data_IF_085183327469
#
_entry.id   IF_085183327469
#
_cell.length_a   1.000
_cell.length_b   1.000
_cell.length_c   1.000
_cell.angle_alpha   90.00
_cell.angle_beta   90.00
_cell.angle_gamma   90.00
#
_symmetry.space_group_name_H-M   'P 1'
#
loop_
_entity.id
_entity.type
_entity.pdbx_description
1 polymer ?
#
# COMPACT_ATOMS: atom_id res chain seq x y z
N UNK A 1 -21.56 16.32 36.09
CA UNK A 1 -21.46 14.78 35.63
C UNK A 1 -19.87 14.21 35.45
N UNK A 2 -19.55 13.46 36.36
CA UNK A 2 -17.81 12.85 36.67
C UNK A 2 -17.99 11.85 35.50
N UNK A 3 -17.21 11.45 34.67
CA UNK A 3 -17.07 10.31 34.39
C UNK A 3 -16.52 9.04 35.07
N UNK A 4 -17.82 8.01 34.61
CA UNK A 4 -17.62 6.84 35.41
C UNK A 4 -16.32 5.96 35.74
N UNK A 5 -16.07 5.74 36.52
CA UNK A 5 -14.31 4.99 37.13
C UNK A 5 -14.70 3.22 35.73
N UNK A 6 -16.01 2.70 35.46
CA UNK A 6 -15.88 1.64 34.77
C UNK A 6 -16.01 2.38 33.29
N UNK A 7 -16.40 2.98 32.80
CA UNK A 7 -15.15 3.42 31.31
C UNK A 7 -13.98 3.85 31.33
N UNK A 8 -13.14 4.67 32.30
CA UNK A 8 -12.31 4.61 32.13
C UNK A 8 -11.34 3.23 32.15
N UNK A 9 -11.72 2.53 32.71
CA UNK A 9 -11.30 1.33 33.00
C UNK A 9 -11.68 0.15 31.74
N UNK A 10 -12.29 0.79 31.08
CA UNK A 10 -12.51 -0.17 29.89
C UNK A 10 -12.29 0.07 28.23
N UNK A 11 -11.86 2.00 28.77
CA UNK A 11 -10.81 2.97 27.63
C UNK A 11 -9.34 2.17 28.05
N UNK A 12 -9.21 2.40 29.29
CA UNK A 12 -7.44 1.71 29.77
C UNK A 12 -7.40 0.18 28.81
N UNK A 13 -8.29 -0.51 29.02
CA UNK A 13 -7.82 -1.87 29.18
C UNK A 13 -8.17 -2.65 27.27
N UNK A 14 -8.77 -1.38 26.19
CA UNK A 14 -8.84 -1.67 25.40
C UNK A 14 -7.45 -1.00 24.41
N UNK A 15 -7.21 0.39 25.19
CA UNK A 15 -5.86 0.98 25.11
C UNK A 15 -4.44 -0.10 25.14
N UNK A 16 -4.62 -0.88 26.28
CA UNK A 16 -3.38 -1.89 26.41
C UNK A 16 -3.00 -2.76 25.91
N UNK A 17 -4.25 -3.20 25.44
CA UNK A 17 -4.87 -4.50 24.37
C UNK A 17 -4.16 -4.55 23.34
N UNK A 18 -4.62 -3.19 22.47
CA UNK A 18 -3.77 -2.45 21.45
C UNK A 18 -2.54 -1.92 20.84
N UNK A 19 -2.74 -1.33 22.35
CA UNK A 19 -0.51 -1.23 22.33
C UNK A 19 0.37 -2.61 22.30
N UNK A 20 -0.27 -3.36 22.85
CA UNK A 20 0.30 -4.59 23.28
C UNK A 20 0.53 -5.78 21.90
N UNK A 21 -0.72 -5.75 21.20
CA UNK A 21 -0.67 -6.05 19.84
C UNK A 21 0.25 -5.38 18.59
N UNK A 22 0.24 -4.17 18.93
CA UNK A 22 0.64 -2.91 17.67
C UNK A 22 2.41 -3.46 18.25
N UNK A 23 2.83 -3.84 19.45
CA UNK A 23 3.89 -3.90 19.75
C UNK A 23 4.36 -5.28 18.93
N UNK A 24 3.46 -6.39 19.36
CA UNK A 24 3.40 -7.66 18.37
C UNK A 24 3.67 -7.75 17.08
N UNK A 25 2.81 -6.85 16.33
CA UNK A 25 3.19 -6.60 15.37
C UNK A 25 4.41 -5.76 14.45
N UNK A 26 4.73 -5.33 15.41
CA UNK A 26 5.71 -4.49 15.25
C UNK A 26 7.42 -5.59 15.49
N UNK A 27 7.47 -6.46 16.33
CA UNK A 27 8.30 -7.06 16.49
C UNK A 27 8.34 -8.36 15.24
N UNK A 28 7.25 -8.67 14.93
CA UNK A 28 7.28 -9.02 13.36
C UNK A 28 7.48 -8.91 12.16
N UNK A 29 7.41 -7.75 12.01
CA UNK A 29 7.34 -6.99 10.82
C UNK A 29 8.87 -5.98 10.43
N UNK A 30 9.44 -6.41 9.33
CA UNK A 30 10.61 -5.56 8.99
C UNK A 30 10.52 -4.41 8.11
N UNK A 31 10.82 -3.50 8.83
CA UNK A 31 10.65 -2.10 8.29
C UNK A 31 11.49 -2.20 6.98
N UNK A 32 11.09 -1.33 5.95
CA UNK A 32 12.07 -1.03 4.36
C UNK A 32 13.13 -0.13 4.79
N UNK A 33 14.50 -0.69 4.15
CA UNK A 33 15.59 0.22 4.06
C UNK A 33 14.96 1.01 2.67
N UNK A 34 15.69 2.21 2.36
CA UNK A 34 15.85 3.12 0.57
C UNK A 34 16.39 2.41 0.27
N UNK A 35 17.46 1.54 0.45
CA UNK A 35 18.28 0.06 -0.57
C UNK A 35 17.15 -0.62 -1.06
N UNK A 36 16.18 -0.97 -0.24
CA UNK A 36 15.30 -1.93 -0.15
C UNK A 36 14.10 -1.52 -1.42
N UNK A 37 13.70 -0.24 -0.89
CA UNK A 37 12.78 -0.05 -1.94
C UNK A 37 13.10 1.03 -3.18
N UNK A 38 14.27 0.99 -3.08
CA UNK A 38 14.77 1.02 -4.66
C UNK A 38 15.52 -0.23 -5.38
N UNK A 39 15.90 -0.92 -4.83
CA UNK A 39 15.57 -2.91 -5.20
C UNK A 39 14.59 -3.33 -5.44
N UNK A 40 13.55 -3.04 -4.81
CA UNK A 40 12.33 -3.58 -4.99
C UNK A 40 11.86 -2.44 -6.80
N UNK A 41 11.89 -1.30 -6.77
CA UNK A 41 11.50 -0.70 -7.78
C UNK A 41 12.27 -0.87 -8.81
N UNK A 42 13.36 -1.63 -9.04
CA UNK A 42 14.07 -1.83 -10.58
C UNK A 42 13.91 -3.38 -10.27
N UNK A 43 13.34 -4.39 -9.02
CA UNK A 43 12.44 -5.64 -9.49
C UNK A 43 11.38 -5.58 -10.39
N UNK A 44 10.72 -4.47 -10.05
CA UNK A 44 9.36 -4.50 -10.58
C UNK A 44 9.16 -4.17 -12.47
N UNK A 45 10.39 -3.04 -12.38
CA UNK A 45 10.69 -2.55 -13.88
C UNK A 45 11.34 -3.44 -14.59
N UNK A 46 12.56 -4.36 -14.11
CA UNK A 46 12.76 -5.50 -15.25
C UNK A 46 12.10 -6.59 -15.41
N UNK A 47 11.14 -6.97 -14.17
CA UNK A 47 9.75 -7.81 -14.14
C UNK A 47 9.04 -7.29 -15.79
N UNK A 48 8.62 -6.17 -15.75
CA UNK A 48 7.73 -5.23 -16.47
C UNK A 48 8.34 -5.32 -17.52
N UNK A 49 9.49 -4.98 -18.20
CA UNK A 49 10.48 -4.82 -19.30
C UNK A 49 10.03 -6.17 -19.79
N UNK A 50 9.84 -7.55 -19.37
CA UNK A 50 10.08 -8.88 -20.22
C UNK A 50 8.43 -8.93 -20.04
N UNK A 51 7.61 -9.28 -19.26
CA UNK A 51 6.20 -9.60 -18.61
C UNK A 51 4.99 -8.46 -19.58
N UNK A 52 5.51 -7.40 -19.75
CA UNK A 52 4.77 -7.09 -21.06
C UNK A 52 4.77 -7.10 -22.64
N UNK A 53 5.64 -7.51 -22.74
CA UNK A 53 6.04 -8.31 -24.27
C UNK A 53 5.52 -9.79 -24.20
N UNK A 54 5.91 -10.22 -23.00
CA UNK A 54 5.72 -11.93 -23.25
C UNK A 54 5.01 -12.43 -21.94
N UNK A 55 3.14 -11.74 -21.95
CA UNK A 55 2.73 -12.64 -20.55
C UNK A 55 2.34 -13.69 -20.33
N UNK A 56 2.94 -14.82 -20.95
CA UNK A 56 2.58 -16.10 -20.80
C UNK A 56 3.38 -16.69 -19.56
N UNK A 57 3.02 -17.73 -19.06
CA UNK A 57 3.75 -18.51 -18.22
C UNK A 57 5.14 -18.49 -18.35
N UNK A 58 5.72 -19.01 -19.31
CA UNK A 58 7.42 -19.29 -19.28
C UNK A 58 7.85 -17.59 -19.60
N UNK A 59 7.23 -16.57 -20.07
CA UNK A 59 7.50 -15.51 -20.16
C UNK A 59 7.76 -14.96 -19.06
N UNK A 60 6.72 -14.84 -17.83
CA UNK A 60 6.34 -14.48 -15.98
C UNK A 60 7.53 -14.85 -15.10
N UNK A 61 8.04 -16.36 -16.02
CA UNK A 61 8.45 -16.96 -14.59
C UNK A 61 10.28 -16.54 -15.14
N UNK A 62 10.56 -16.30 -16.65
CA UNK A 62 11.79 -15.22 -16.85
C UNK A 62 11.83 -14.46 -16.52
N UNK A 63 11.14 -13.40 -16.62
CA UNK A 63 10.98 -12.02 -15.84
C UNK A 63 10.91 -11.96 -14.19
N UNK A 64 10.09 -13.13 -13.45
CA UNK A 64 10.69 -13.27 -11.74
C UNK A 64 12.12 -13.49 -12.28
N UNK A 65 13.16 -14.10 -12.60
CA UNK A 65 13.96 -14.37 -12.57
C UNK A 65 15.03 -13.70 -12.77
N UNK A 66 14.97 -12.48 -13.80
CA UNK A 66 15.67 -11.62 -14.11
C UNK A 66 15.63 -10.32 -13.55
N UNK A 67 14.21 -9.99 -12.57
CA UNK A 67 13.79 -8.65 -11.95
C UNK A 67 14.79 -9.39 -10.50
N UNK A 68 14.25 -10.52 -10.11
CA UNK A 68 15.31 -10.64 -9.04
C UNK A 68 16.96 -10.26 -8.73
N UNK A 69 17.44 -10.65 -9.98
CA UNK A 69 18.84 -10.31 -10.03
C UNK A 69 19.05 -8.67 -10.33
N UNK A 70 18.15 -8.06 -10.97
CA UNK A 70 18.25 -6.81 -11.33
C UNK A 70 17.72 -6.03 -9.77
N UNK A 71 16.85 -6.62 -8.91
CA UNK A 71 16.58 -5.75 -7.76
C UNK A 71 18.01 -5.62 -6.66
N UNK A 72 19.19 -6.77 -6.59
CA UNK A 72 20.32 -6.31 -6.22
C UNK A 72 20.41 -6.68 -4.72
N UNK A 73 18.72 -7.15 -4.20
CA UNK A 73 18.41 -7.59 -3.09
C UNK A 73 19.41 -9.15 -2.55
N UNK A 74 19.43 -9.43 -1.49
CA UNK A 74 20.50 -10.73 -1.32
C UNK A 74 19.45 -12.04 -1.51
N UNK A 75 18.28 -11.29 -0.73
CA UNK A 75 17.43 -12.53 -0.55
C UNK A 75 16.13 -12.50 -1.37
N UNK A 76 15.58 -13.60 -1.93
CA UNK A 76 14.49 -13.77 -2.75
C UNK A 76 12.86 -13.49 -1.56
N UNK A 77 13.33 -13.88 -0.54
CA UNK A 77 12.30 -13.79 0.25
C UNK A 77 12.03 -12.02 0.78
N UNK A 78 12.71 -11.00 0.81
CA UNK A 78 12.67 -10.19 1.60
C UNK A 78 12.32 -9.13 0.20
N UNK A 79 12.34 -9.55 -1.15
CA UNK A 79 11.96 -9.04 -2.66
C UNK A 79 10.70 -9.21 -2.52
N UNK A 80 10.07 -10.72 -2.29
CA UNK A 80 8.29 -11.04 -2.00
C UNK A 80 7.58 -10.41 -0.88
N UNK A 81 8.34 -10.21 -0.07
CA UNK A 81 7.77 -9.17 1.41
C UNK A 81 8.06 -8.00 0.88
N UNK A 82 8.79 -6.94 0.55
CA UNK A 82 8.69 -5.72 0.20
C UNK A 82 7.72 -5.78 -0.60
N UNK A 83 7.24 -6.27 -1.89
CA UNK A 83 6.63 -6.36 -3.01
C UNK A 83 4.89 -6.49 -2.48
N UNK A 84 4.99 -7.71 -1.19
CA UNK A 84 3.94 -7.54 -1.04
C UNK A 84 3.09 -6.31 -0.04
N UNK A 85 3.97 -5.05 0.79
CA UNK A 85 4.04 -4.40 0.95
C UNK A 85 3.80 -2.97 0.32
N UNK A 86 4.50 -2.85 -0.99
CA UNK A 86 4.19 -1.94 -2.41
C UNK A 86 2.95 -2.03 -2.93
N UNK A 87 2.61 -3.16 -3.16
CA UNK A 87 1.11 -3.84 -3.70
C UNK A 87 0.01 -3.07 -2.21
N UNK A 88 0.41 -3.45 -1.71
CA UNK A 88 -0.53 -2.82 -0.18
C UNK A 88 -0.70 -1.72 -0.45
N UNK A 89 0.30 -0.80 -0.63
CA UNK A 89 0.45 0.38 -0.21
C UNK A 89 -0.41 1.19 -1.98
N UNK A 90 0.66 0.81 -3.02
CA UNK A 90 0.02 1.31 -3.82
C UNK A 90 -1.42 0.85 -4.21
N UNK A 91 -2.04 -0.21 -4.14
CA UNK A 91 -3.35 -0.34 -4.52
C UNK A 91 -4.11 0.70 -3.20
N UNK A 92 -3.90 1.10 -2.16
CA UNK A 92 -4.86 2.20 -1.11
C UNK A 92 -4.69 3.37 -1.81
N UNK A 93 -2.99 3.66 -2.72
CA UNK A 93 -2.96 5.10 -3.27
C UNK A 93 -3.62 4.77 -4.67
N UNK A 94 -3.70 3.85 -5.18
CA UNK A 94 -4.40 3.90 -6.61
C UNK A 94 -6.30 3.99 -6.65
N UNK A 95 -6.38 3.20 -5.37
CA UNK A 95 -7.66 3.58 -4.67
C UNK A 95 -8.43 5.27 -4.36
N UNK A 96 -7.24 5.77 -3.50
CA UNK A 96 -7.73 6.81 -2.94
C UNK A 96 -7.79 7.91 -4.33
N UNK A 97 -6.39 7.71 -5.50
CA UNK A 97 -6.72 8.85 -6.99
C UNK A 97 -8.57 8.24 -7.51
N UNK A 98 -8.57 7.14 -7.80
CA UNK A 98 -9.64 6.68 -8.44
C UNK A 98 -11.12 7.51 -7.61
N UNK A 99 -11.09 7.47 -6.13
CA UNK A 99 -12.05 8.55 -5.34
C UNK A 99 -12.22 9.96 -5.59
N UNK A 100 -10.90 10.20 -5.66
CA UNK A 100 -10.41 11.87 -5.51
C UNK A 100 -10.82 12.37 -7.31
N UNK A 101 -10.94 11.24 -8.43
CA UNK A 101 -11.64 12.22 -9.75
C UNK A 101 -13.13 11.83 -9.62
N UNK A 102 -13.67 10.56 -8.54
CA UNK A 102 -14.83 10.73 -8.42
C UNK A 102 -15.62 11.85 -8.11
N UNK A 103 -14.52 12.01 -6.98
CA UNK A 103 -15.41 13.61 -6.47
C UNK A 103 -15.72 14.77 -7.06
N UNK A 104 -14.69 14.49 -8.29
CA UNK A 104 -14.38 15.68 -8.90
C UNK A 104 -15.28 16.12 -9.91
N UNK A 105 -15.65 14.54 -10.68
CA UNK A 105 -16.79 14.83 -11.42
C UNK A 105 -17.93 15.01 -10.71
N UNK A 106 -18.19 14.51 -9.53
CA UNK A 106 -19.58 14.78 -8.70
C UNK A 106 -19.77 16.41 -8.66
N UNK A 107 -18.79 17.01 -8.41
CA UNK A 107 -18.73 18.38 -7.69
C UNK A 107 -18.83 18.79 -9.24
N UNK A 108 -19.06 18.96 -10.71
CA UNK A 108 -19.45 18.85 -11.92
C UNK A 108 -21.02 18.98 -11.96
N UNK A 109 -21.84 18.32 -11.20
CA UNK A 109 -23.11 17.74 -11.50
C UNK A 109 -23.73 18.62 -10.08
N UNK A 110 -23.46 19.73 -9.36
CA UNK A 110 -24.11 20.48 -8.34
C UNK A 110 -24.43 19.95 -7.34
N UNK A 111 -25.91 20.36 -6.61
CA UNK A 111 -26.98 19.83 -5.81
C UNK A 111 -27.34 18.24 -5.81
N UNK A 112 -27.46 17.85 -6.47
CA UNK A 112 -27.47 16.58 -6.90
C UNK A 112 -26.89 15.43 -6.64
N UNK A 113 -25.77 16.20 -6.69
CA UNK A 113 -24.61 14.76 -6.36
C UNK A 113 -24.00 15.09 -4.67
N UNK A 114 -24.47 15.76 -4.16
CA UNK A 114 -24.14 15.93 -2.20
C UNK A 114 -23.97 14.85 -1.77
N UNK A 115 -25.00 14.07 -1.50
CA UNK A 115 -25.34 13.30 -0.66
C UNK A 115 -24.28 12.06 -1.27
N UNK A 116 -23.67 11.88 -2.41
CA UNK A 116 -22.92 10.70 -3.01
C UNK A 116 -21.48 11.01 -2.94
N UNK A 117 -21.37 12.83 -3.09
CA UNK A 117 -19.74 13.35 -2.80
C UNK A 117 -20.01 12.93 -1.24
N UNK A 118 -20.84 13.36 -0.14
CA UNK A 118 -19.98 13.29 1.38
C UNK A 118 -19.95 11.65 1.40
N UNK A 119 -20.67 10.56 1.02
CA UNK A 119 -19.97 9.36 1.10
C UNK A 119 -18.96 9.01 0.70
N UNK A 120 -18.25 9.75 -0.41
CA UNK A 120 -16.91 8.92 -1.08
C UNK A 120 -15.79 9.62 -0.03
N UNK A 121 -16.12 11.16 0.40
CA UNK A 121 -15.29 11.88 1.18
C UNK A 121 -15.06 11.07 2.45
N UNK A 122 -16.42 10.47 3.24
CA UNK A 122 -16.12 9.49 4.01
C UNK A 122 -15.31 8.13 3.75
N UNK A 123 -15.53 7.84 2.95
CA UNK A 123 -14.29 6.44 2.43
C UNK A 123 -13.26 6.93 1.81
N UNK A 124 -12.49 8.29 1.28
CA UNK A 124 -11.62 8.65 0.81
C UNK A 124 -10.83 8.33 2.88
N UNK A 125 -11.57 9.10 3.61
CA UNK A 125 -11.29 9.47 5.63
C UNK A 125 -10.85 8.12 5.89
N UNK A 126 -11.15 7.09 5.42
CA UNK A 126 -11.14 5.44 5.70
C UNK A 126 -9.71 4.91 4.77
N UNK A 127 -9.73 5.18 3.92
CA UNK A 127 -8.08 4.94 2.97
C UNK A 127 -7.17 5.25 3.88
N UNK A 128 -7.31 6.87 4.13
CA UNK A 128 -5.90 7.04 4.42
C UNK A 128 -5.99 7.43 6.16
N UNK A 129 -6.58 7.04 6.61
CA UNK A 129 -6.67 6.12 8.01
C UNK A 129 -6.03 4.68 7.47
N UNK A 130 -6.24 4.06 6.95
CA UNK A 130 -5.72 2.46 6.78
C UNK A 130 -3.95 2.59 6.29
N UNK A 131 -3.80 3.76 5.30
CA UNK A 131 -2.77 3.85 5.22
C UNK A 131 -1.97 4.26 5.65
N UNK A 132 -2.17 4.96 7.18
CA UNK A 132 -1.36 5.99 7.85
C UNK A 132 -1.55 4.11 8.77
N UNK A 133 -2.01 3.30 9.07
CA UNK A 133 -1.97 1.73 9.72
C UNK A 133 -0.92 1.53 9.33
N UNK A 134 0.05 1.37 8.24
CA UNK A 134 1.01 0.69 7.41
C UNK A 134 2.27 1.56 8.34
N UNK A 135 2.00 2.43 8.53
CA UNK A 135 2.97 3.14 9.38
C UNK A 135 3.00 2.42 11.14
N UNK A 136 2.24 2.30 11.71
CA UNK A 136 2.24 1.03 12.97
C UNK A 136 2.63 -0.07 12.61
N UNK A 137 2.58 -1.14 11.62
CA UNK A 137 3.05 -1.90 11.52
C UNK A 137 4.82 -2.08 10.86
N UNK A 138 4.90 -1.13 9.97
CA UNK A 138 6.19 -1.18 9.48
C UNK A 138 6.74 -0.30 9.49
N UNK A 139 6.06 0.37 10.27
CA UNK A 139 7.43 2.09 10.97
C UNK A 139 6.95 3.03 9.74
N UNK A 140 6.96 3.98 10.64
CA UNK A 140 7.04 6.36 9.71
C UNK A 140 7.90 6.10 8.69
N UNK A 141 8.93 5.73 9.32
CA UNK A 141 10.34 5.43 7.74
C UNK A 141 9.63 4.89 6.54
N UNK A 142 9.33 3.43 6.76
CA UNK A 142 8.46 3.02 5.61
C UNK A 142 7.75 3.77 5.27
N UNK A 143 6.44 4.14 5.52
CA UNK A 143 5.64 4.97 4.73
C UNK A 143 6.29 6.05 4.26
N UNK A 144 7.46 6.91 4.91
CA UNK A 144 7.83 8.19 4.61
C UNK A 144 8.38 7.75 3.09
N UNK A 145 9.55 6.08 2.81
CA UNK A 145 9.77 6.38 1.32
C UNK A 145 9.22 5.68 0.83
N UNK A 146 7.72 5.00 0.99
CA UNK A 146 6.75 4.83 -0.12
C UNK A 146 6.32 6.27 -0.55
N UNK A 147 6.17 7.39 0.51
CA UNK A 147 5.61 8.51 -0.09
C UNK A 147 6.51 9.35 -0.92
N UNK A 148 7.81 9.29 -0.42
CA UNK A 148 8.75 9.40 -1.76
C UNK A 148 8.42 8.94 -2.80
N UNK A 149 8.17 7.47 -2.97
CA UNK A 149 8.40 7.64 -4.18
C UNK A 149 6.74 6.62 -5.00
N UNK A 150 5.85 7.39 -4.78
CA UNK A 150 4.57 7.51 -4.72
C UNK A 150 3.81 7.20 -6.11
N UNK A 151 4.50 8.37 -6.53
CA UNK A 151 4.58 8.77 -8.24
C UNK A 151 4.93 7.30 -9.00
N UNK A 152 5.95 6.55 -8.84
CA UNK A 152 6.44 5.61 -9.43
C UNK A 152 5.89 4.26 -9.23
N UNK A 153 6.07 4.20 -7.92
CA UNK A 153 4.84 2.83 -7.34
C UNK A 153 3.70 2.99 -7.80
N UNK A 154 2.83 3.97 -8.04
CA UNK A 154 1.61 4.01 -8.80
C UNK A 154 1.84 3.53 -10.14
N UNK A 155 2.88 3.69 -10.95
CA UNK A 155 2.75 3.64 -12.24
C UNK A 155 2.78 2.30 -12.71
N UNK A 156 3.84 1.71 -11.86
CA UNK A 156 4.24 0.50 -11.61
C UNK A 156 3.03 -0.51 -11.21
N UNK A 157 2.31 -0.48 -10.07
CA UNK A 157 1.33 -0.90 -10.03
C UNK A 157 -0.05 -1.11 -11.29
N UNK A 158 -0.39 -0.22 -11.11
CA UNK A 158 -1.15 0.04 -12.68
C UNK A 158 -0.55 -1.00 -13.92
N UNK A 159 0.75 -1.05 -14.33
CA UNK A 159 1.06 -1.61 -15.53
C UNK A 159 1.28 -3.70 -14.87
N UNK A 160 1.50 -3.65 -13.81
CA UNK A 160 1.69 -5.00 -13.14
C UNK A 160 0.32 -5.62 -12.95
N UNK A 161 -1.01 -4.58 -12.38
CA UNK A 161 -2.03 -5.06 -12.82
C UNK A 161 -3.03 -5.65 -13.83
N UNK A 162 -2.23 -4.75 -14.77
CA UNK A 162 -2.56 -4.89 -16.42
C UNK A 162 -2.23 -6.26 -17.17
N UNK A 163 -0.61 -6.57 -16.55
CA UNK A 163 0.09 -7.65 -17.31
C UNK A 163 -0.42 -8.92 -16.19
N UNK A 164 -0.59 -8.88 -15.39
CA UNK A 164 -1.44 -10.17 -14.12
C UNK A 164 -2.60 -10.62 -14.32
N UNK A 165 -3.36 -9.62 -14.93
CA UNK A 165 -4.76 -9.80 -15.44
C UNK A 165 -5.00 -10.25 -16.76
N UNK A 166 -4.26 -10.23 -17.49
CA UNK A 166 -4.39 -10.88 -18.74
C UNK A 166 -3.26 -11.87 -19.33
N UNK A 167 -2.72 -12.66 -18.01
CA UNK A 167 -2.20 -13.59 -18.69
C UNK A 167 -2.38 -15.10 -17.72
#
# INVERSE_FOLDING_TARGET
MAPSFFEDLNASVTSEVLAADDRTLRLAASPLTEEEVLGLLRYQEAFLSIAEADPGPEGLARAYTEALKASGLPEARRVDQGNAIIRTFAGQRWAVGQLQDKVKQLEAQGAEAQERRQRIEGDLAKLERRTALLARRYGEQTLALLRQHEARLLALHVRMDQVLNRG
#
